data_IF_989313240823
#
_entry.id   IF_989313240823
#
_cell.length_a   1.000
_cell.length_b   1.000
_cell.length_c   1.000
_cell.angle_alpha   90.00
_cell.angle_beta   90.00
_cell.angle_gamma   90.00
#
_symmetry.space_group_name_H-M   'P 1'
#
loop_
_entity.id
_entity.type
_entity.pdbx_description
1 polymer ?
#
# COMPACT_ATOMS: atom_id res chain seq x y z
N UNK A 1 -9.67 -1.97 -9.75
CA UNK A 1 -10.57 -3.15 -9.82
C UNK A 1 -9.65 -3.62 -8.12
N UNK A 2 -10.29 -4.78 -7.72
CA UNK A 2 -9.91 -5.63 -6.83
C UNK A 2 -8.56 -6.06 -7.58
N UNK A 3 -7.55 -6.57 -7.03
CA UNK A 3 -6.27 -7.45 -6.88
C UNK A 3 -6.80 -9.07 -7.20
N UNK A 4 -6.74 -9.68 -8.02
CA UNK A 4 -7.29 -10.93 -7.72
C UNK A 4 -6.21 -11.98 -8.01
N UNK A 5 -6.47 -13.60 -7.88
CA UNK A 5 -5.75 -14.43 -8.12
C UNK A 5 -5.10 -14.67 -9.78
N UNK A 6 -6.41 -14.56 -10.41
CA UNK A 6 -6.35 -14.61 -11.57
C UNK A 6 -4.72 -13.39 -12.63
N UNK A 7 -4.72 -12.30 -11.35
CA UNK A 7 -4.35 -11.44 -12.20
C UNK A 7 -2.35 -11.54 -12.14
N UNK A 8 -1.99 -12.62 -11.29
CA UNK A 8 -0.70 -13.28 -10.91
C UNK A 8 -0.27 -13.80 -12.57
N UNK A 9 0.98 -13.11 -12.90
CA UNK A 9 1.54 -13.22 -14.07
C UNK A 9 2.99 -14.05 -13.59
N UNK A 10 3.40 -14.18 -12.21
CA UNK A 10 4.20 -14.56 -12.19
C UNK A 10 4.15 -16.24 -11.75
N UNK A 11 4.93 -17.27 -11.93
CA UNK A 11 4.91 -18.83 -12.15
C UNK A 11 6.11 -19.30 -11.11
N UNK A 12 5.77 -20.20 -9.98
CA UNK A 12 6.71 -21.44 -9.46
C UNK A 12 6.61 -22.55 -10.38
N UNK A 13 8.15 -23.79 -10.35
CA UNK A 13 8.09 -24.97 -10.90
C UNK A 13 8.99 -25.49 -10.10
N UNK A 14 8.25 -26.65 -9.54
CA UNK A 14 9.96 -27.05 -8.58
C UNK A 14 11.16 -26.15 -7.97
N UNK A 15 10.80 -25.48 -7.39
CA UNK A 15 11.53 -24.44 -6.51
C UNK A 15 12.10 -23.23 -7.52
N UNK A 16 11.90 -22.75 -9.18
CA UNK A 16 12.19 -22.11 -9.65
C UNK A 16 10.97 -20.92 -9.97
N UNK A 17 11.31 -19.67 -9.84
CA UNK A 17 10.45 -19.04 -10.05
C UNK A 17 10.76 -17.68 -11.23
N UNK A 18 9.92 -17.70 -12.13
CA UNK A 18 9.93 -16.62 -13.24
C UNK A 18 8.72 -16.00 -13.17
N UNK A 19 9.31 -14.63 -13.79
CA UNK A 19 8.22 -13.38 -14.09
C UNK A 19 8.81 -11.97 -13.78
N UNK A 20 7.76 -11.34 -14.02
CA UNK A 20 8.11 -9.84 -13.00
C UNK A 20 7.16 -9.11 -12.15
N UNK A 21 7.61 -8.74 -11.62
CA UNK A 21 6.65 -7.52 -9.92
C UNK A 21 7.36 -6.02 -10.27
N UNK A 22 6.44 -5.44 -10.45
CA UNK A 22 6.60 -3.90 -10.58
C UNK A 22 5.43 -3.00 -10.42
N UNK A 23 5.34 -1.97 -9.57
CA UNK A 23 6.43 -1.12 -8.68
C UNK A 23 6.39 -2.35 -7.47
N UNK A 24 8.03 -2.26 -6.95
CA UNK A 24 8.26 -3.12 -5.74
C UNK A 24 8.97 -1.94 -4.95
N UNK A 25 8.30 -1.45 -4.00
CA UNK A 25 8.45 -0.53 -3.11
C UNK A 25 10.33 -1.01 -2.17
N UNK A 26 11.05 -0.71 -2.20
CA UNK A 26 12.49 -0.70 -1.68
C UNK A 26 13.00 -2.04 -2.12
N UNK A 27 12.46 -2.49 -3.69
CA UNK A 27 13.12 -3.99 -4.09
C UNK A 27 14.57 -3.76 -4.33
N UNK A 28 14.95 -2.68 -4.56
CA UNK A 28 16.54 -2.26 -4.96
C UNK A 28 17.44 -2.34 -3.83
N UNK A 29 16.86 -2.28 -2.37
CA UNK A 29 17.73 -2.27 -1.29
C UNK A 29 17.51 -4.04 -0.60
N UNK A 30 16.11 -4.66 -0.68
CA UNK A 30 15.99 -5.40 -0.40
C UNK A 30 17.01 -6.49 -0.15
N UNK A 31 16.77 -7.36 0.74
CA UNK A 31 18.09 -8.92 0.41
C UNK A 31 16.83 -10.03 0.17
N UNK A 32 15.72 -9.77 0.52
CA UNK A 32 14.79 -10.86 0.15
C UNK A 32 13.79 -10.39 -0.08
N UNK A 33 12.94 -11.58 -0.93
CA UNK A 33 11.30 -10.82 -1.19
C UNK A 33 10.27 -12.13 -0.98
N UNK A 34 9.28 -11.72 -0.46
CA UNK A 34 8.05 -13.00 -0.29
C UNK A 34 7.11 -12.53 -1.40
N UNK A 35 7.30 -13.40 -2.78
CA UNK A 35 6.54 -13.25 -4.18
C UNK A 35 5.32 -13.80 -4.26
N UNK A 36 4.64 -13.35 -4.38
CA UNK A 36 2.82 -14.12 -5.04
C UNK A 36 2.91 -14.35 -6.36
N UNK A 37 2.94 -15.94 -6.23
CA UNK A 37 3.06 -16.35 -7.73
C UNK A 37 1.82 -17.50 -8.08
N UNK A 38 2.02 -18.10 -8.80
CA UNK A 38 1.42 -19.44 -9.68
C UNK A 38 1.98 -20.72 -9.40
N UNK A 39 2.00 -21.51 -8.87
CA UNK A 39 2.50 -22.91 -9.29
C UNK A 39 1.96 -23.86 -10.82
N UNK A 40 2.61 -24.38 -11.29
CA UNK A 40 3.00 -24.80 -12.53
C UNK A 40 1.34 -25.74 -12.70
N UNK A 41 0.17 -25.43 -13.39
CA UNK A 41 -1.15 -26.57 -13.54
C UNK A 41 -1.80 -25.53 -12.19
N UNK A 42 -1.62 -24.91 -11.44
CA UNK A 42 -2.41 -24.50 -10.06
C UNK A 42 -3.03 -22.76 -10.45
N UNK A 43 -4.29 -23.32 -10.73
CA UNK A 43 -5.26 -21.59 -10.17
C UNK A 43 -5.19 -20.70 -9.26
N UNK A 44 -4.93 -21.10 -7.96
CA UNK A 44 -4.24 -20.58 -6.59
C UNK A 44 -3.05 -19.73 -6.60
N UNK A 45 -3.22 -18.77 -5.67
CA UNK A 45 -1.85 -18.41 -5.29
C UNK A 45 -1.11 -18.89 -4.26
N UNK A 46 0.30 -18.62 -4.62
CA UNK A 46 1.49 -19.54 -3.94
C UNK A 46 2.05 -18.22 -3.06
N UNK A 47 2.47 -18.31 -2.51
CA UNK A 47 4.26 -17.49 -1.58
C UNK A 47 4.78 -18.26 -1.81
N UNK A 48 6.39 -17.35 -2.43
CA UNK A 48 7.74 -18.03 -2.58
C UNK A 48 8.70 -16.85 -1.72
N UNK A 49 9.38 -17.19 -1.08
CA UNK A 49 10.59 -16.89 -0.13
C UNK A 49 11.62 -16.53 -1.80
N UNK A 50 12.00 -15.50 -1.65
CA UNK A 50 13.46 -15.69 -2.75
C UNK A 50 14.25 -14.35 -1.81
N UNK A 51 15.70 -14.98 -2.60
CA UNK A 51 16.65 -14.38 -1.95
C UNK A 51 17.01 -13.71 -3.08
N UNK A 52 17.25 -12.03 -3.34
CA UNK A 52 17.55 -10.90 -4.00
C UNK A 52 18.55 -11.06 -4.77
N UNK A 53 19.73 -11.83 -3.92
CA UNK A 53 21.37 -11.54 -4.18
C UNK A 53 21.40 -12.52 -5.50
N UNK A 54 20.75 -13.20 -5.98
CA UNK A 54 20.89 -14.11 -6.88
C UNK A 54 21.17 -13.66 -8.05
N UNK A 55 22.12 -13.96 -9.40
CA UNK A 55 22.25 -13.80 -10.64
C UNK A 55 20.53 -14.03 -11.47
N UNK A 56 20.49 -14.50 -10.90
CA UNK A 56 19.20 -14.70 -11.48
C UNK A 56 18.10 -13.61 -11.47
N UNK A 57 18.42 -13.05 -10.67
CA UNK A 57 17.05 -11.67 -10.10
C UNK A 57 18.35 -10.40 -10.62
N UNK A 58 17.42 -9.48 -11.88
CA UNK A 58 17.25 -8.37 -11.96
C UNK A 58 16.89 -7.43 -11.33
N UNK A 59 17.22 -6.31 -11.12
CA UNK A 59 16.44 -5.14 -9.68
C UNK A 59 16.89 -3.93 -10.88
N UNK A 60 15.41 -3.13 -11.64
CA UNK A 60 15.80 -2.04 -12.16
C UNK A 60 14.96 -0.99 -11.44
N UNK A 61 16.25 -0.20 -11.57
CA UNK A 61 14.85 1.08 -10.76
C UNK A 61 14.06 1.69 -11.51
N UNK A 62 13.30 2.12 -11.20
CA UNK A 62 11.86 2.62 -11.24
C UNK A 62 12.11 4.28 -11.10
N UNK A 63 11.18 5.23 -11.61
CA UNK A 63 11.36 6.43 -11.70
C UNK A 63 9.97 6.84 -10.84
N UNK A 64 9.37 6.80 -9.60
CA UNK A 64 8.17 7.85 -9.35
C UNK A 64 8.16 9.06 -9.06
N UNK A 65 7.13 9.35 -8.58
CA UNK A 65 7.02 11.01 -8.59
C UNK A 65 7.07 11.24 -6.76
N UNK A 66 7.26 9.82 -6.20
CA UNK A 66 7.30 10.54 -4.70
C UNK A 66 8.95 9.79 -5.03
N UNK A 67 9.89 10.67 -4.35
CA UNK A 67 11.16 10.29 -4.24
C UNK A 67 11.63 10.27 -2.87
N UNK A 68 11.07 9.88 -1.86
CA UNK A 68 10.99 9.83 -0.68
C UNK A 68 11.34 8.36 -0.16
N UNK A 69 10.72 7.15 -1.17
CA UNK A 69 10.88 6.12 -1.05
C UNK A 69 11.27 5.49 -2.86
N UNK A 70 12.15 4.45 -2.66
CA UNK A 70 12.55 3.27 -3.84
C UNK A 70 11.81 2.89 -4.04
N UNK A 71 11.93 2.60 -5.56
CA UNK A 71 10.82 1.56 -5.96
C UNK A 71 11.54 0.95 -7.01
N UNK A 72 11.48 -0.43 -7.13
CA UNK A 72 11.84 -1.03 -8.39
C UNK A 72 11.01 -2.23 -9.39
N UNK A 73 11.52 -2.51 -10.65
CA UNK A 73 10.93 -3.79 -11.04
C UNK A 73 12.14 -4.89 -10.81
N UNK A 74 11.50 -6.17 -10.28
CA UNK A 74 11.93 -6.71 -10.00
C UNK A 74 12.01 -8.00 -11.12
N UNK A 75 13.00 -8.51 -11.87
CA UNK A 75 12.98 -9.73 -12.70
C UNK A 75 13.51 -11.15 -12.51
N UNK A 76 12.62 -12.11 -12.26
CA UNK A 76 13.32 -13.52 -12.45
C UNK A 76 13.38 -14.43 -13.19
N UNK A 77 14.40 -14.61 -13.67
CA UNK A 77 15.15 -15.41 -15.02
C UNK A 77 15.44 -16.87 -14.36
N UNK A 78 14.48 -17.62 -13.92
CA UNK A 78 14.80 -18.97 -13.59
C UNK A 78 15.56 -18.70 -11.80
N UNK A 79 15.17 -17.68 -10.96
CA UNK A 79 15.61 -17.66 -9.61
C UNK A 79 15.22 -18.86 -8.63
N UNK A 80 15.87 -18.95 -7.92
CA UNK A 80 15.91 -20.31 -6.92
C UNK A 80 15.37 -19.51 -5.33
N UNK A 81 13.36 -20.60 -5.34
CA UNK A 81 12.62 -20.12 -3.99
C UNK A 81 12.46 -20.77 -2.94
N UNK A 82 11.87 -20.44 -2.36
CA UNK A 82 11.05 -21.47 -1.51
C UNK A 82 9.67 -21.27 -0.97
N UNK A 83 9.12 -22.16 -1.56
CA UNK A 83 7.49 -22.41 -1.46
C UNK A 83 7.42 -22.18 0.49
N UNK A 84 6.56 -20.82 0.81
CA UNK A 84 5.72 -20.35 2.04
C UNK A 84 4.63 -21.32 2.05
N UNK A 85 4.45 -21.84 3.32
CA UNK A 85 3.30 -23.06 3.30
C UNK A 85 2.85 -23.90 2.35
N UNK A 86 1.65 -23.99 1.62
CA UNK A 86 1.06 -25.15 0.78
C UNK A 86 1.16 -24.22 -0.86
N UNK A 87 1.46 -24.87 -1.62
CA UNK A 87 0.86 -24.60 -2.76
C UNK A 87 -0.44 -24.37 -3.25
N UNK A 88 -1.12 -23.17 -4.15
CA UNK A 88 -1.86 -22.34 -4.14
C UNK A 88 -2.72 -22.07 -3.09
N UNK A 89 -2.65 -22.02 -1.98
CA UNK A 89 -3.43 -21.69 -0.57
C UNK A 89 -2.89 -20.31 0.30
N UNK A 90 -2.26 -19.75 -0.57
CA UNK A 90 -1.25 -18.31 -0.27
C UNK A 90 -2.32 -17.27 -0.56
N UNK A 91 -3.57 -17.28 -0.90
CA UNK A 91 -4.45 -15.71 -1.11
C UNK A 91 -4.91 -15.76 -0.02
N UNK A 92 -5.32 -15.91 1.16
CA UNK A 92 -5.57 -15.98 2.02
C UNK A 92 -4.47 -14.89 2.97
N UNK A 93 -3.64 -15.27 3.03
CA UNK A 93 -2.34 -14.34 3.29
C UNK A 93 -2.01 -13.39 3.33
N UNK A 94 -2.69 -13.10 1.59
CA UNK A 94 -2.59 -11.59 0.69
C UNK A 94 -3.52 -11.16 0.92
N UNK A 95 -4.59 -11.53 1.21
CA UNK A 95 -6.01 -10.40 1.66
C UNK A 95 -5.71 -10.25 2.97
N UNK A 96 -5.44 -11.31 3.93
CA UNK A 96 -4.98 -10.26 5.11
C UNK A 96 -3.49 -9.11 5.77
N UNK A 97 -3.13 -9.46 4.57
CA UNK A 97 -1.70 -8.61 4.69
C UNK A 97 -2.42 -7.07 3.60
N UNK A 98 -2.92 -7.23 2.84
CA UNK A 98 -4.27 -6.15 2.05
C UNK A 98 -4.67 -5.32 2.48
N UNK A 99 -5.35 -6.28 3.76
CA UNK A 99 -6.36 -5.75 4.87
C UNK A 99 -5.86 -4.82 5.91
N UNK A 100 -4.75 -5.40 6.37
CA UNK A 100 -3.92 -4.70 7.05
C UNK A 100 -2.98 -3.48 6.77
N UNK A 101 -2.70 -3.47 5.63
CA UNK A 101 -1.72 -2.58 4.88
C UNK A 101 -3.00 -1.47 4.98
N UNK A 102 -3.77 -2.02 3.98
CA UNK A 102 -5.05 -0.41 3.86
C UNK A 102 -5.48 0.05 5.06
N UNK A 103 -5.48 -0.19 6.59
CA UNK A 103 -5.80 0.08 7.57
C UNK A 103 -4.75 1.24 8.07
N UNK A 104 -3.31 0.67 7.96
CA UNK A 104 -2.31 0.84 8.33
C UNK A 104 -2.01 2.52 7.59
N UNK A 105 -2.10 2.05 5.98
CA UNK A 105 -1.68 3.25 5.27
C UNK A 105 -2.86 4.16 5.29
N UNK A 106 -4.36 3.77 5.48
CA UNK A 106 -5.09 5.13 6.03
C UNK A 106 -4.84 5.77 7.30
N UNK A 107 -4.17 5.10 8.10
CA UNK A 107 -3.38 6.38 9.67
C UNK A 107 -2.56 7.20 9.14
N UNK A 108 -1.56 6.59 8.28
CA UNK A 108 -0.53 7.62 7.69
C UNK A 108 -1.66 8.78 6.75
N UNK A 109 -2.08 8.46 5.71
CA UNK A 109 -3.02 9.61 4.94
C UNK A 109 -3.69 10.47 5.87
N UNK A 110 -4.08 10.21 6.71
CA UNK A 110 -5.36 11.06 8.05
C UNK A 110 -3.66 11.95 8.63
N UNK A 111 -2.83 11.47 9.06
CA UNK A 111 -1.42 12.30 9.44
C UNK A 111 -1.09 12.69 8.72
N UNK A 112 -0.50 13.09 7.20
CA UNK A 112 -0.35 13.65 6.22
C UNK A 112 -1.89 14.51 5.93
N UNK A 113 -2.79 14.15 6.11
CA UNK A 113 -4.22 15.35 5.88
C UNK A 113 -4.09 16.13 6.66
N UNK A 114 -4.01 15.82 8.20
CA UNK A 114 -4.12 16.63 9.35
C UNK A 114 -2.89 17.90 9.56
N UNK A 115 -1.55 17.51 9.01
CA UNK A 115 -0.88 18.22 8.80
C UNK A 115 -0.76 19.68 7.74
N UNK A 116 -1.18 18.85 6.53
CA UNK A 116 -1.35 19.58 5.42
C UNK A 116 -2.41 20.79 5.63
N UNK A 117 -3.69 20.16 6.68
CA UNK A 117 -4.95 20.88 6.82
C UNK A 117 -4.42 22.51 8.10
N UNK A 118 -3.28 22.26 8.94
CA UNK A 118 -2.77 22.72 9.92
C UNK A 118 -1.72 24.19 8.67
N UNK A 119 -1.00 23.45 7.98
CA UNK A 119 -0.15 24.10 7.02
C UNK A 119 -1.09 25.10 6.52
N UNK A 120 -2.08 24.77 5.86
CA UNK A 120 -3.03 25.44 5.02
C UNK A 120 -4.01 26.77 5.83
N UNK A 121 -4.05 26.42 6.94
CA UNK A 121 -4.56 26.64 8.02
C UNK A 121 -3.73 27.94 8.82
N UNK A 122 -2.85 27.90 9.12
CA UNK A 122 -1.56 28.77 9.74
C UNK A 122 -1.21 29.78 8.31
N UNK A 123 -0.63 29.46 7.13
CA UNK A 123 -0.64 30.01 6.11
C UNK A 123 -1.86 31.40 5.75
N UNK A 124 -3.07 30.81 6.06
CA UNK A 124 -4.08 31.88 5.80
C UNK A 124 -4.53 32.71 6.58
N UNK A 125 -3.93 32.25 7.72
CA UNK A 125 -3.71 33.41 8.89
C UNK A 125 -2.68 34.45 8.60
N UNK A 126 -1.66 33.87 8.29
CA UNK A 126 -0.61 34.80 8.27
C UNK A 126 -0.49 35.74 7.06
N UNK A 127 -1.02 35.27 5.80
CA UNK A 127 -1.16 35.61 4.83
C UNK A 127 -2.50 36.84 4.26
N UNK A 128 -1.76 37.69 4.05
CA UNK A 128 -2.37 39.25 3.97
C UNK A 128 -2.85 39.27 2.25
N UNK A 129 -4.48 39.92 2.41
CA UNK A 129 -4.16 40.25 0.52
C UNK A 129 -5.55 41.37 0.85
N UNK A 130 -6.05 42.31 0.15
CA UNK A 130 -6.77 43.12 0.29
C UNK A 130 -7.12 43.81 1.64
N UNK A 131 -5.76 44.15 2.67
CA UNK A 131 -6.08 44.89 3.46
C UNK A 131 -6.63 43.59 4.70
N UNK A 132 -6.48 42.73 4.57
CA UNK A 132 -6.76 41.90 5.41
C UNK A 132 -6.57 40.31 5.26
N UNK A 133 -6.18 39.47 6.69
CA UNK A 133 -5.60 37.85 6.33
C UNK A 133 -6.79 37.17 5.58
N UNK A 134 -6.18 36.58 4.32
CA UNK A 134 -6.62 35.56 3.51
C UNK A 134 -7.86 34.85 4.19
N UNK A 135 -7.64 34.02 5.92
CA UNK A 135 -8.54 33.35 6.55
C UNK A 135 -9.64 34.01 6.69
N UNK A 136 -9.53 35.54 6.68
CA UNK A 136 -11.45 36.17 7.00
C UNK A 136 -12.13 35.61 5.81
N UNK A 137 -11.97 35.68 4.67
CA UNK A 137 -12.88 35.26 3.28
C UNK A 137 -13.41 34.09 3.98
N UNK A 138 -14.45 34.23 3.46
CA UNK A 138 -15.65 33.29 3.58
C UNK A 138 -15.48 31.43 2.50
N UNK A 139 -14.76 32.24 1.29
CA UNK A 139 -14.35 31.05 0.38
C UNK A 139 -13.48 30.16 0.92
N UNK A 140 -12.61 30.60 2.03
CA UNK A 140 -11.35 29.92 2.51
C UNK A 140 -11.69 29.30 3.72
N UNK A 141 -12.60 30.15 4.47
CA UNK A 141 -13.28 29.53 5.39
C UNK A 141 -13.92 28.33 5.16
N UNK A 142 -14.81 28.42 4.62
CA UNK A 142 -15.37 26.89 4.18
C UNK A 142 -14.63 25.92 3.31
N UNK A 143 -13.64 26.18 2.49
CA UNK A 143 -12.81 25.10 2.26
C UNK A 143 -12.00 23.88 3.58
N UNK A 144 -11.73 25.16 4.43
CA UNK A 144 -11.21 24.78 5.46
C UNK A 144 -12.19 23.74 6.53
N UNK A 145 -12.93 24.72 6.93
CA UNK A 145 -14.21 23.47 7.49
C UNK A 145 -14.04 22.20 7.03
N UNK A 146 -14.56 22.42 5.42
CA UNK A 146 -14.73 21.31 4.41
C UNK A 146 -13.81 19.67 4.48
N UNK A 147 -12.30 20.37 4.71
CA UNK A 147 -11.46 19.34 4.90
C UNK A 147 -11.63 19.00 6.44
N UNK A 148 -11.57 20.18 7.64
CA UNK A 148 -11.69 19.19 8.22
C UNK A 148 -12.93 17.89 8.76
N UNK A 149 -13.45 18.76 8.24
CA UNK A 149 -15.02 17.25 8.85
C UNK A 149 -14.57 16.10 7.75
N UNK A 150 -14.05 16.47 6.20
CA UNK A 150 -13.67 15.38 5.79
C UNK A 150 -12.39 14.31 6.58
N UNK A 151 -11.23 14.85 7.31
CA UNK A 151 -10.71 14.74 8.04
C UNK A 151 -11.19 14.01 8.97
N UNK A 152 -11.90 14.70 10.09
CA UNK A 152 -12.31 14.02 11.59
C UNK A 152 -13.49 12.68 11.15
N UNK A 153 -14.50 12.36 9.85
CA UNK A 153 -14.34 11.29 9.21
C UNK A 153 -14.05 10.35 8.95
N UNK A 154 -12.71 10.54 8.09
CA UNK A 154 -11.82 9.58 7.53
C UNK A 154 -10.77 8.66 9.07
N UNK A 155 -10.72 9.73 10.20
CA UNK A 155 -10.39 9.38 11.00
C UNK A 155 -11.00 8.72 12.15
N UNK A 156 -12.80 8.50 11.87
CA UNK A 156 -13.39 7.71 12.61
C UNK A 156 -13.68 6.07 11.90
N UNK A 157 -13.48 6.38 10.42
CA UNK A 157 -13.34 5.10 9.50
C UNK A 157 -12.06 3.75 9.89
N UNK A 158 -10.95 5.08 10.43
CA UNK A 158 -9.89 4.27 10.33
C UNK A 158 -9.77 3.51 12.01
N UNK A 159 -10.08 4.24 12.71
CA UNK A 159 -10.64 4.35 14.08
C UNK A 159 -11.29 2.25 14.25
N UNK A 160 -12.16 2.34 13.59
CA UNK A 160 -13.50 1.26 13.12
C UNK A 160 -12.52 0.16 12.59
N UNK A 161 -11.29 0.62 11.48
CA UNK A 161 -10.62 -0.33 10.69
C UNK A 161 -9.66 -0.81 11.65
N UNK A 162 -8.72 -0.53 12.82
CA UNK A 162 -7.57 -0.70 13.69
C UNK A 162 -8.52 -1.76 14.60
N UNK A 163 -9.86 -1.18 15.26
CA UNK A 163 -10.61 -1.95 15.93
C UNK A 163 -10.82 -3.67 15.39
N UNK A 164 -11.38 -3.34 14.19
CA UNK A 164 -11.82 -4.72 13.29
C UNK A 164 -10.41 -5.38 13.73
N UNK A 165 -9.37 -4.71 12.89
CA UNK A 165 -8.15 -5.34 12.58
C UNK A 165 -7.78 -5.93 13.99
N UNK A 166 -7.92 -5.22 15.27
CA UNK A 166 -7.48 -6.26 16.53
C UNK A 166 -8.15 -7.17 17.04
N UNK A 167 -9.03 -6.85 16.61
CA UNK A 167 -10.42 -7.37 17.45
C UNK A 167 -11.04 -9.62 16.19
N UNK A 168 -10.05 -9.09 15.06
CA UNK A 168 -10.26 -10.22 14.41
C UNK A 168 -12.02 -10.23 13.99
N UNK A 169 -12.06 -9.14 13.52
CA UNK A 169 -13.70 -8.76 13.01
C UNK A 169 -14.17 -9.63 11.66
N UNK A 170 -15.15 -10.27 11.96
CA UNK A 170 -16.16 -10.95 10.55
C UNK A 170 -16.26 -9.98 9.52
N UNK A 171 -15.92 -9.08 9.38
CA UNK A 171 -16.19 -7.69 8.74
C UNK A 171 -15.05 -7.05 8.43
N UNK A 172 -14.11 -6.79 8.86
CA UNK A 172 -12.59 -6.79 8.61
C UNK A 172 -12.47 -6.51 7.38
N UNK A 173 -12.79 -7.17 6.10
CA UNK A 173 -12.34 -6.38 5.02
C UNK A 173 -13.36 -5.13 4.46
N UNK A 174 -14.33 -5.13 4.86
CA UNK A 174 -15.15 -3.94 4.54
C UNK A 174 -14.99 -3.05 5.72
N UNK A 175 -14.25 -3.04 6.82
CA UNK A 175 -13.28 -2.07 7.54
C UNK A 175 -12.38 -1.75 7.16
N UNK A 176 -11.68 -2.19 6.19
CA UNK A 176 -10.22 -2.31 5.79
C UNK A 176 -10.89 -1.40 4.52
N UNK A 177 -12.15 -1.81 3.68
CA UNK A 177 -11.78 -0.91 2.32
C UNK A 177 -12.80 0.36 2.58
N UNK A 178 -13.32 0.93 3.91
CA UNK A 178 -14.17 2.35 4.33
C UNK A 178 -12.96 2.80 4.75
N UNK A 179 -11.43 2.33 5.56
CA UNK A 179 -11.22 3.13 5.86
C UNK A 179 -10.31 3.59 4.68
N UNK A 180 -9.79 3.23 3.71
CA UNK A 180 -9.02 3.31 2.69
C UNK A 180 -9.36 5.17 1.85
#
# INVERSE_FOLDING_TARGET
>A
GAVTPDQISTSIADGVINGTKVPVADGGIADVAIVVCKSDGGDGATLALVDLSQDAVAKDNVQMIDFSRGHSELTFNGACAEVLGEEGAGWAAVESLMNSAAILFAWEQIGLADKALEQAREYALGRFAFGRSIASYQAIKHKLAKMYVKNTLARSNAYYGAWALNAGASDLAVAAATSR
#
